data_IF_380745605029
#
_entry.id   IF_380745605029
#
_cell.length_a   1.000
_cell.length_b   1.000
_cell.length_c   1.000
_cell.angle_alpha   90.00
_cell.angle_beta   90.00
_cell.angle_gamma   90.00
#
_symmetry.space_group_name_H-M   'P 1'
#
loop_
_entity.id
_entity.type
_entity.pdbx_description
1 polymer ?
#
# COMPACT_ATOMS: atom_id res chain seq x y z
N UNK A 1 9.44 20.43 2.09
CA UNK A 1 7.96 20.89 2.74
C UNK A 1 7.43 19.68 2.77
N UNK A 2 7.02 19.35 3.69
CA UNK A 2 6.30 17.78 4.10
C UNK A 2 4.61 18.25 3.72
N UNK A 3 3.53 17.89 3.23
CA UNK A 3 2.24 18.54 3.05
C UNK A 3 1.71 17.13 4.04
N UNK A 4 1.18 16.94 4.79
CA UNK A 4 0.11 16.38 5.42
C UNK A 4 -1.07 16.00 5.41
N UNK A 5 -1.76 15.57 3.96
CA UNK A 5 -2.83 15.51 3.13
C UNK A 5 -3.80 14.66 4.28
N UNK A 6 -4.62 15.40 4.98
CA UNK A 6 -5.45 15.00 5.49
C UNK A 6 -6.72 14.31 4.94
N UNK A 7 -6.72 13.08 4.66
CA UNK A 7 -7.86 12.31 4.03
C UNK A 7 -9.12 12.35 5.31
N UNK A 8 -10.40 11.68 4.68
CA UNK A 8 -11.75 11.28 5.71
C UNK A 8 -10.92 10.70 6.82
N UNK A 9 -10.23 10.35 7.19
CA UNK A 9 -9.35 9.87 8.46
C UNK A 9 -9.05 10.81 9.60
N UNK A 10 -8.88 11.77 9.32
CA UNK A 10 -8.13 12.26 10.11
C UNK A 10 -9.81 12.45 11.87
N UNK A 11 -10.75 12.50 11.35
CA UNK A 11 -12.07 13.00 12.04
C UNK A 11 -12.47 11.52 12.63
N UNK A 12 -12.61 10.58 11.63
CA UNK A 12 -13.54 9.52 11.10
C UNK A 12 -12.65 8.15 12.28
N UNK A 13 -11.67 8.04 12.26
CA UNK A 13 -10.66 7.03 12.42
C UNK A 13 -9.03 7.43 12.92
N UNK A 14 -9.05 8.92 13.56
CA UNK A 14 -8.11 9.22 14.00
C UNK A 14 -7.71 8.62 15.33
N UNK A 15 -8.64 7.93 16.15
CA UNK A 15 -8.22 7.41 17.85
C UNK A 15 -8.28 8.44 18.70
N UNK A 16 -9.13 9.52 18.34
CA UNK A 16 -9.06 10.56 19.13
C UNK A 16 -7.94 11.24 19.18
N UNK A 17 -7.25 11.59 17.93
CA UNK A 17 -6.28 12.31 17.18
C UNK A 17 -5.11 11.78 17.15
N UNK A 18 -5.21 10.92 17.76
CA UNK A 18 -3.61 9.48 18.05
C UNK A 18 -2.57 9.39 16.35
N UNK A 19 -3.68 9.09 15.47
CA UNK A 19 -3.28 9.13 14.29
C UNK A 19 -2.37 10.55 13.59
N UNK A 20 -3.47 12.03 13.58
CA UNK A 20 -2.50 12.84 13.38
C UNK A 20 -1.82 13.28 14.65
N UNK A 21 -1.34 13.09 15.77
CA UNK A 21 -0.32 13.44 16.47
C UNK A 21 1.20 12.77 15.94
N UNK A 22 0.60 11.31 15.46
CA UNK A 22 1.89 10.60 15.00
C UNK A 22 2.65 11.06 13.67
N UNK A 23 1.45 11.24 13.38
CA UNK A 23 2.14 12.20 11.77
C UNK A 23 2.81 13.43 11.96
N UNK A 24 2.46 14.28 12.93
CA UNK A 24 3.04 16.00 13.37
C UNK A 24 4.61 15.37 13.90
N UNK A 25 4.52 14.29 14.55
CA UNK A 25 5.64 13.63 15.46
C UNK A 25 6.53 13.17 14.29
N UNK A 26 6.21 12.07 13.27
CA UNK A 26 7.03 12.11 12.97
C UNK A 26 7.48 12.93 11.61
N UNK A 27 6.78 13.75 10.77
CA UNK A 27 7.59 15.28 10.70
C UNK A 27 8.42 15.74 11.24
N UNK A 28 8.19 16.20 12.30
CA UNK A 28 9.33 16.87 13.18
C UNK A 28 10.40 16.21 13.49
N UNK A 29 10.10 14.62 13.58
CA UNK A 29 11.59 14.04 13.75
C UNK A 29 11.80 13.96 12.94
N UNK A 30 11.76 13.86 11.81
CA UNK A 30 12.41 13.76 10.50
C UNK A 30 12.93 15.26 10.00
N UNK A 31 13.11 16.19 10.88
CA UNK A 31 13.85 17.04 10.58
C UNK A 31 12.85 18.31 9.94
N UNK A 32 11.44 18.55 9.78
CA UNK A 32 10.42 19.44 9.15
C UNK A 32 10.63 20.47 9.69
N UNK A 33 10.88 21.57 9.21
CA UNK A 33 10.96 22.92 9.55
C UNK A 33 9.03 23.94 9.49
N UNK A 34 8.63 23.30 9.02
CA UNK A 34 7.22 23.59 8.41
C UNK A 34 6.30 22.57 8.63
N UNK A 35 5.09 22.69 9.14
CA UNK A 35 4.06 21.59 8.62
C UNK A 35 2.98 22.20 8.07
N UNK A 36 2.48 22.12 7.26
CA UNK A 36 0.93 22.35 6.87
C UNK A 36 -0.14 21.23 7.72
N UNK A 37 -1.12 21.62 8.15
CA UNK A 37 -1.68 21.00 8.53
C UNK A 37 -3.10 21.35 7.34
N UNK A 38 -3.71 20.12 6.95
CA UNK A 38 -4.79 20.82 5.43
C UNK A 38 -5.89 19.56 6.40
N UNK A 39 -7.52 19.87 6.49
CA UNK A 39 -7.53 21.37 6.85
C UNK A 39 -8.29 21.70 7.38
N UNK A 40 -8.32 23.00 7.85
CA UNK A 40 -9.09 24.19 8.83
C UNK A 40 -9.93 23.66 9.27
N UNK A 41 -11.23 23.92 8.08
CA UNK A 41 -12.56 23.93 7.90
C UNK A 41 -13.67 23.15 7.21
N UNK A 42 -12.94 22.31 6.47
CA UNK A 42 -13.63 21.60 5.52
C UNK A 42 -14.05 20.60 6.14
N UNK A 43 -15.12 20.45 6.96
CA UNK A 43 -16.41 19.26 7.40
C UNK A 43 -16.75 18.77 6.38
N UNK A 44 -17.09 19.18 5.21
CA UNK A 44 -17.86 18.14 4.23
C UNK A 44 -16.80 17.09 3.63
N UNK A 45 -15.62 17.63 4.26
CA UNK A 45 -14.40 16.11 3.82
C UNK A 45 -13.69 15.53 5.36
N UNK A 46 -14.48 15.85 6.14
CA UNK A 46 -14.11 15.90 7.43
C UNK A 46 -12.84 15.42 8.04
N UNK A 47 -12.33 16.51 7.21
CA UNK A 47 -10.68 17.00 7.64
C UNK A 47 -10.29 18.29 8.17
N UNK A 48 -11.69 18.90 9.14
CA UNK A 48 -11.77 20.45 9.66
C UNK A 48 -11.25 19.63 10.99
N UNK A 49 -9.88 20.85 11.52
CA UNK A 49 -9.28 20.58 12.88
C UNK A 49 -9.72 21.91 13.86
N UNK A 50 -11.12 22.68 13.19
CA UNK A 50 -11.29 23.24 14.17
C UNK A 50 -12.62 23.19 15.10
N UNK A 51 -12.77 23.86 15.65
CA UNK A 51 -14.12 23.43 16.56
C UNK A 51 -15.21 22.58 16.24
N UNK A 52 -15.29 21.11 16.37
CA UNK A 52 -16.29 19.86 16.37
C UNK A 52 -17.71 19.87 16.79
N UNK A 53 -18.91 19.87 16.78
CA UNK A 53 -19.87 19.64 17.60
C UNK A 53 -20.22 18.45 17.95
N UNK A 54 -20.88 18.35 19.03
CA UNK A 54 -21.15 17.13 19.75
C UNK A 54 -22.66 16.61 19.20
N UNK A 55 -23.58 17.78 18.70
CA UNK A 55 -24.55 17.60 18.21
C UNK A 55 -24.46 18.03 16.67
N UNK A 56 -24.78 17.24 16.01
CA UNK A 56 -25.08 17.87 14.88
C UNK A 56 -26.28 17.92 13.75
N UNK A 57 -25.97 18.97 13.17
CA UNK A 57 -27.24 19.64 12.67
C UNK A 57 -28.34 18.13 11.46
N UNK A 58 -29.49 17.64 11.54
CA UNK A 58 -29.76 16.73 10.57
C UNK A 58 -30.10 17.38 9.15
N UNK A 59 -30.20 16.67 8.52
CA UNK A 59 -30.76 17.46 7.18
C UNK A 59 -30.71 16.57 5.93
N UNK A 60 -30.59 17.07 4.14
CA UNK A 60 -30.41 16.31 3.20
C UNK A 60 -29.10 15.24 3.58
N UNK A 61 -28.02 16.19 4.23
CA UNK A 61 -26.66 15.70 4.32
C UNK A 61 -26.05 14.85 5.82
N UNK A 62 -25.60 13.72 5.65
CA UNK A 62 -24.93 13.36 7.12
C UNK A 62 -24.01 14.18 7.39
N UNK A 63 -24.10 14.28 8.96
CA UNK A 63 -22.81 14.77 9.69
C UNK A 63 -22.47 13.99 10.37
N UNK A 64 -20.99 13.79 10.61
CA UNK A 64 -20.18 12.82 11.88
C UNK A 64 -19.66 13.86 13.05
N UNK A 65 -20.50 14.11 13.92
CA UNK A 65 -19.86 14.34 15.38
C UNK A 65 -18.81 13.98 15.82
N UNK A 66 -18.00 15.17 16.88
CA UNK A 66 -17.24 14.63 17.18
C UNK A 66 -17.26 13.42 17.85
N UNK A 67 -15.86 12.16 18.08
CA UNK A 67 -16.22 11.01 19.08
C UNK A 67 -16.06 11.47 20.85
N UNK A 68 -17.28 10.31 21.15
CA UNK A 68 -17.71 10.01 22.04
C UNK A 68 -16.50 10.35 23.50
N UNK A 69 -16.99 11.62 24.22
CA UNK A 69 -15.65 11.74 25.18
C UNK A 69 -14.03 12.38 25.08
N UNK A 70 -14.76 12.60 23.75
CA UNK A 70 -13.56 14.18 23.11
C UNK A 70 -14.12 15.50 23.55
N UNK A 71 -13.33 16.55 23.63
CA UNK A 71 -13.44 17.99 23.36
C UNK A 71 -13.98 18.42 22.10
N UNK A 72 -14.66 19.82 22.06
CA UNK A 72 -14.96 19.82 20.03
C UNK A 72 -13.74 21.04 20.12
N UNK A 73 -13.05 20.81 20.31
CA UNK A 73 -11.93 21.84 20.26
C UNK A 73 -10.44 21.12 20.15
N UNK A 74 -10.93 19.50 20.51
CA UNK A 74 -9.79 18.51 20.62
C UNK A 74 -8.62 18.82 19.64
N UNK A 75 -8.93 18.86 18.26
CA UNK A 75 -8.03 18.82 17.21
C UNK A 75 -6.96 19.82 16.79
N UNK A 76 -7.55 21.07 17.32
CA UNK A 76 -7.31 22.57 17.29
C UNK A 76 -6.39 22.57 18.73
N UNK A 77 -6.30 22.25 19.54
CA UNK A 77 -5.38 21.81 20.39
C UNK A 77 -4.47 21.03 20.08
N UNK A 78 -4.67 19.83 19.80
CA UNK A 78 -3.39 18.74 19.53
C UNK A 78 -2.44 19.26 18.30
N UNK A 79 -3.11 19.89 17.06
CA UNK A 79 -2.57 21.01 16.30
C UNK A 79 -1.61 22.05 16.70
N UNK A 80 -1.61 22.80 18.23
CA UNK A 80 -1.37 23.82 18.50
C UNK A 80 -0.31 22.89 19.41
N UNK A 81 -0.11 22.30 20.44
CA UNK A 81 1.03 21.20 20.86
C UNK A 81 1.89 21.16 20.00
N UNK A 82 1.76 20.01 18.72
CA UNK A 82 2.77 20.11 17.41
C UNK A 82 3.02 20.93 17.41
N UNK A 83 2.48 22.25 17.22
CA UNK A 83 3.36 23.34 16.83
C UNK A 83 4.22 24.22 17.99
N UNK A 84 4.25 23.71 19.49
CA UNK A 84 4.79 24.18 19.93
C UNK A 84 6.07 23.27 20.10
N UNK A 85 5.69 21.86 20.02
CA UNK A 85 7.26 21.13 19.87
C UNK A 85 7.93 21.31 18.25
N UNK A 86 7.34 21.84 16.98
CA UNK A 86 7.48 22.54 15.91
C UNK A 86 8.48 23.36 16.62
N UNK A 87 7.86 24.35 17.13
CA UNK A 87 9.20 25.50 17.48
C UNK A 87 10.00 25.33 18.74
N UNK A 88 10.28 24.24 19.05
CA UNK A 88 11.63 23.35 20.12
C UNK A 88 10.87 24.72 21.50
N UNK A 89 9.39 25.00 21.53
CA UNK A 89 8.64 25.41 23.09
C UNK A 89 8.77 24.38 24.21
N UNK A 90 8.18 23.05 23.72
CA UNK A 90 7.97 22.00 24.34
C UNK A 90 8.68 20.65 23.72
N UNK A 91 9.43 20.28 24.56
CA UNK A 91 9.97 19.09 24.30
C UNK A 91 9.12 17.99 24.23
N UNK A 92 9.42 17.19 23.16
CA UNK A 92 8.94 15.79 22.74
C UNK A 92 8.70 15.19 23.79
N UNK A 93 7.62 14.88 24.69
CA UNK A 93 7.15 13.71 25.69
C UNK A 93 7.06 12.47 25.06
N UNK A 94 8.48 11.76 24.92
CA UNK A 94 8.38 10.39 24.89
C UNK A 94 7.71 9.56 25.99
N UNK A 95 6.90 8.63 25.55
CA UNK A 95 5.98 7.68 26.29
C UNK A 95 7.14 6.99 26.18
N UNK A 96 8.09 6.55 27.04
CA UNK A 96 9.28 5.34 26.84
C UNK A 96 8.56 3.99 26.98
N UNK A 97 7.71 4.09 26.41
CA UNK A 97 6.60 2.44 26.62
C UNK A 97 6.42 2.18 24.99
N UNK A 98 6.91 3.59 23.82
CA UNK A 98 6.89 3.00 22.83
C UNK A 98 8.27 2.81 22.68
N UNK A 99 9.06 1.46 21.51
CA UNK A 99 10.11 1.13 21.20
C UNK A 99 10.76 2.26 20.33
N UNK A 100 11.88 3.33 20.78
CA UNK A 100 12.17 4.12 19.75
C UNK A 100 11.89 3.58 18.31
N UNK A 101 10.65 4.09 17.62
CA UNK A 101 10.00 3.57 16.54
C UNK A 101 11.00 3.83 15.37
N UNK A 102 11.57 2.79 14.63
CA UNK A 102 12.58 3.39 13.36
C UNK A 102 11.84 4.12 12.65
N UNK A 103 12.44 5.14 12.64
CA UNK A 103 11.84 6.70 11.66
C UNK A 103 11.29 5.89 10.72
N UNK A 104 10.57 6.91 9.72
CA UNK A 104 10.79 6.57 8.15
C UNK A 104 11.65 6.85 7.58
N UNK A 105 11.97 6.35 6.75
CA UNK A 105 11.73 4.99 6.26
C UNK A 105 12.13 3.87 7.22
N UNK A 106 10.90 3.10 7.24
CA UNK A 106 11.35 1.65 7.88
C UNK A 106 12.42 0.62 7.09
N UNK A 107 12.50 0.80 5.86
CA UNK A 107 13.42 -0.09 4.97
C UNK A 107 14.77 0.93 4.86
N UNK A 108 16.25 0.94 5.54
CA UNK A 108 17.33 1.46 5.19
C UNK A 108 18.45 1.42 4.96
N UNK A 109 18.32 -0.24 5.01
CA UNK A 109 19.24 -1.01 4.67
C UNK A 109 19.82 -1.23 2.57
N UNK A 110 18.58 -1.19 2.12
CA UNK A 110 18.74 -1.18 0.59
C UNK A 110 17.67 -0.58 0.32
N UNK A 111 18.09 -0.15 -1.26
CA UNK A 111 16.45 0.04 -2.00
C UNK A 111 15.89 -0.85 -2.45
N UNK A 112 14.12 -0.60 -2.26
CA UNK A 112 12.88 -0.73 -2.57
C UNK A 112 11.82 -0.16 -3.51
N UNK A 113 11.52 -1.07 -4.31
CA UNK A 113 10.31 -0.19 -5.48
C UNK A 113 8.89 -0.71 -5.41
N UNK A 114 7.56 0.29 -5.47
CA UNK A 114 6.19 -0.83 -6.14
C UNK A 114 5.63 -1.86 -4.82
N UNK A 115 5.86 -1.44 -3.82
CA UNK A 115 5.59 -2.34 -2.57
C UNK A 115 3.66 -2.75 -2.92
N UNK A 116 3.51 -3.92 -2.99
CA UNK A 116 1.87 -4.39 -2.22
C UNK A 116 1.84 -4.61 -1.13
N UNK A 117 1.13 -4.62 -0.36
CA UNK A 117 0.64 -4.67 1.18
C UNK A 117 -0.29 -5.14 1.68
N UNK A 118 -0.73 -6.15 1.95
CA UNK A 118 -1.81 -7.51 2.70
C UNK A 118 -2.06 -7.43 4.18
N UNK A 119 -2.94 -7.26 4.44
CA UNK A 119 -2.93 -8.23 5.68
C UNK A 119 -3.84 -9.30 5.93
N UNK A 120 -2.95 -10.39 6.21
CA UNK A 120 -3.29 -11.58 6.24
C UNK A 120 -4.10 -12.03 7.96
N UNK A 121 -4.82 -13.28 7.56
CA UNK A 121 -5.77 -13.99 8.68
C UNK A 121 -4.97 -14.02 10.12
N UNK A 122 -3.48 -13.94 10.00
CA UNK A 122 -2.62 -13.69 11.60
C UNK A 122 -2.58 -12.55 12.14
N UNK A 123 -3.51 -11.33 10.92
CA UNK A 123 -3.67 -9.93 11.22
C UNK A 123 -2.42 -9.10 11.25
N UNK A 124 -1.19 -9.64 10.79
CA UNK A 124 0.35 -8.63 10.49
C UNK A 124 0.13 -8.33 9.00
N UNK A 125 0.70 -7.29 8.95
CA UNK A 125 0.58 -6.55 7.62
C UNK A 125 2.02 -6.87 6.67
N UNK A 126 1.63 -7.63 5.60
CA UNK A 126 3.10 -7.69 5.23
C UNK A 126 2.99 -6.98 3.79
N UNK A 127 4.25 -6.35 3.49
CA UNK A 127 4.92 -5.65 2.76
C UNK A 127 5.66 -6.15 1.26
N UNK A 128 5.47 -6.79 0.55
CA UNK A 128 6.23 -7.58 -0.68
C UNK A 128 6.55 -6.06 -1.50
N UNK A 129 7.87 -6.09 -1.72
CA UNK A 129 8.47 -5.20 -2.76
C UNK A 129 9.41 -5.36 -3.46
N UNK A 130 9.73 -4.62 -4.66
CA UNK A 130 11.08 -5.74 -5.49
C UNK A 130 12.42 -4.86 -4.65
N UNK A 131 13.30 -5.51 -5.18
CA UNK A 131 14.82 -5.32 -4.45
C UNK A 131 14.85 -3.99 -6.02
N UNK A 132 15.50 -2.79 -5.20
CA UNK A 132 15.91 -1.82 -6.56
C UNK A 132 17.07 -1.74 -6.20
N UNK A 133 17.50 -1.01 -7.47
CA UNK A 133 18.78 -1.06 -7.97
C UNK A 133 19.58 0.68 -7.19
N UNK A 134 20.90 0.92 -6.47
CA UNK A 134 21.15 1.99 -6.33
C UNK A 134 21.53 3.27 -7.73
N UNK A 135 21.01 4.51 -7.85
CA UNK A 135 21.37 5.00 -8.67
C UNK A 135 22.91 5.09 -9.52
N UNK A 136 23.22 5.40 -10.66
CA UNK A 136 22.32 5.76 -12.06
C UNK A 136 21.58 4.93 -12.51
N UNK A 137 21.70 3.38 -12.51
CA UNK A 137 21.26 2.62 -13.31
C UNK A 137 19.97 1.83 -11.70
N UNK A 138 18.60 1.60 -12.69
CA UNK A 138 17.76 0.67 -11.27
C UNK A 138 17.12 0.08 -11.88
N UNK A 139 15.05 0.21 -12.88
CA UNK A 139 14.93 -0.57 -12.77
C UNK A 139 14.90 -1.58 -13.43
N UNK A 140 16.01 -1.47 -15.02
CA UNK A 140 16.38 -2.76 -15.91
C UNK A 140 16.60 -3.68 -14.65
N UNK A 141 17.54 -3.25 -13.55
CA UNK A 141 18.72 -4.35 -12.99
C UNK A 141 17.55 -4.67 -11.61
N UNK A 142 16.38 -4.58 -11.16
CA UNK A 142 15.47 -5.62 -10.27
C UNK A 142 15.73 -6.65 -10.23
N UNK A 143 16.35 -7.53 -9.15
CA UNK A 143 16.84 -9.25 -9.18
C UNK A 143 16.10 -9.98 -8.71
N UNK A 144 15.13 -9.16 -7.44
CA UNK A 144 14.35 -10.09 -6.13
C UNK A 144 13.31 -9.47 -5.74
N UNK A 145 13.04 -9.96 -4.87
CA UNK A 145 11.31 -9.25 -3.91
C UNK A 145 12.00 -10.18 -2.72
N UNK A 146 11.62 -8.85 -1.44
CA UNK A 146 11.90 -8.73 -0.70
C UNK A 146 10.44 -8.96 0.27
N UNK A 147 10.23 -9.08 1.72
CA UNK A 147 8.85 -8.91 2.10
C UNK A 147 9.31 -8.57 3.65
N UNK A 148 8.59 -7.59 4.18
CA UNK A 148 8.68 -6.96 5.91
C UNK A 148 7.20 -7.45 6.02
N UNK A 149 7.02 -7.29 7.68
CA UNK A 149 6.21 -7.43 8.01
C UNK A 149 6.23 -6.89 9.31
N UNK A 150 5.13 -6.39 10.03
CA UNK A 150 4.29 -5.79 11.77
C UNK A 150 3.51 -5.64 11.54
N UNK A 151 3.18 -6.19 13.38
CA UNK A 151 1.88 -5.88 14.18
C UNK A 151 1.31 -4.29 14.34
N UNK A 152 1.94 -3.62 14.15
CA UNK A 152 2.04 -2.15 14.81
C UNK A 152 2.50 -1.02 13.49
N UNK A 153 2.99 -1.46 13.23
CA UNK A 153 3.55 -0.72 12.03
C UNK A 153 4.49 0.40 12.70
N UNK A 154 5.06 0.10 13.33
CA UNK A 154 6.70 0.63 14.15
C UNK A 154 7.58 -0.12 14.14
N UNK A 155 7.55 -1.45 14.98
CA UNK A 155 8.47 -2.44 14.46
C UNK A 155 8.53 -3.57 13.42
N UNK A 156 8.89 -3.70 12.03
CA UNK A 156 9.39 -4.48 11.33
C UNK A 156 10.30 -5.56 11.30
N UNK A 157 9.62 -6.72 10.51
CA UNK A 157 10.54 -8.05 10.59
C UNK A 157 10.77 -7.78 9.31
N UNK A 158 12.18 -8.26 8.49
CA UNK A 158 12.84 -8.01 7.83
C UNK A 158 12.84 -9.62 7.69
N UNK A 159 12.05 -9.97 6.53
CA UNK A 159 11.95 -11.63 5.93
C UNK A 159 13.28 -12.27 5.21
N UNK A 160 13.83 -11.20 4.86
CA UNK A 160 14.74 -11.13 3.38
C UNK A 160 13.88 -11.65 2.07
N UNK A 161 14.90 -12.18 1.04
CA UNK A 161 14.28 -12.45 -0.40
C UNK A 161 13.80 -13.84 -0.56
N UNK A 162 12.42 -13.57 -1.25
CA UNK A 162 11.32 -14.84 -1.50
C UNK A 162 11.54 -15.38 -2.85
N UNK A 163 12.05 -14.25 -3.27
CA UNK A 163 11.90 -14.66 -4.98
C UNK A 163 13.11 -13.87 -5.81
N UNK A 164 14.19 -14.56 -6.75
CA UNK A 164 14.94 -14.01 -7.50
C UNK A 164 14.82 -14.53 -9.03
N UNK A 165 15.33 -13.08 -9.75
CA UNK A 165 15.16 -13.78 -10.89
C UNK A 165 15.68 -14.93 -12.15
N UNK A 166 16.77 -15.36 -11.15
CA UNK A 166 17.31 -16.60 -11.83
C UNK A 166 16.19 -17.94 -11.31
N UNK A 167 15.58 -17.52 -10.79
CA UNK A 167 14.91 -18.68 -9.68
C UNK A 167 13.61 -19.03 -11.47
N UNK A 168 13.33 -18.02 -12.40
CA UNK A 168 12.21 -17.83 -13.14
C UNK A 168 12.71 -18.70 -14.63
N UNK A 169 11.67 -20.03 -14.76
CA UNK A 169 12.29 -20.62 -16.09
C UNK A 169 11.80 -20.37 -17.50
N UNK A 170 11.09 -18.90 -17.65
CA UNK A 170 11.09 -18.64 -18.50
C UNK A 170 11.51 -17.35 -19.07
N UNK A 171 12.50 -16.85 -17.98
CA UNK A 171 12.64 -15.69 -17.88
C UNK A 171 13.95 -14.79 -18.27
N UNK A 172 14.25 -14.11 -18.96
CA UNK A 172 15.71 -13.32 -19.31
C UNK A 172 17.08 -14.06 -18.78
N UNK A 173 17.78 -14.47 -18.98
CA UNK A 173 18.37 -15.02 -19.36
C UNK A 173 19.39 -14.26 -18.41
N UNK A 174 19.61 -12.87 -18.85
CA UNK A 174 20.42 -11.58 -18.12
C UNK A 174 19.97 -11.58 -16.58
N UNK A 175 18.79 -11.36 -16.68
CA UNK A 175 18.07 -11.28 -15.15
C UNK A 175 17.44 -10.31 -15.24
N UNK A 176 17.07 -9.35 -14.00
CA UNK A 176 16.78 -8.10 -13.88
C UNK A 176 15.17 -8.55 -13.70
N UNK A 177 14.50 -6.52 -13.81
CA UNK A 177 13.30 -6.74 -14.20
C UNK A 177 12.03 -7.16 -13.47
N UNK A 178 12.52 -7.43 -12.01
CA UNK A 178 11.52 -8.13 -11.08
C UNK A 178 10.78 -6.65 -10.46
N UNK A 179 9.50 -6.04 -11.62
CA UNK A 179 8.98 -4.95 -11.29
C UNK A 179 7.80 -5.22 -10.03
N UNK A 180 7.04 -4.66 -10.07
CA UNK A 180 5.34 -4.29 -9.21
C UNK A 180 4.99 -6.03 -8.75
N UNK A 181 5.04 -5.79 -7.54
CA UNK A 181 4.64 -7.58 -7.11
C UNK A 181 3.18 -7.00 -6.97
N UNK A 182 2.23 -8.49 -7.03
CA UNK A 182 1.34 -8.64 -5.71
C UNK A 182 1.25 -9.99 -5.23
N UNK A 183 0.61 -9.90 -3.88
CA UNK A 183 0.20 -11.44 -3.54
C UNK A 183 -1.52 -11.72 -3.14
N UNK A 184 -2.01 -12.63 -3.49
CA UNK A 184 -3.36 -13.36 -3.02
C UNK A 184 -3.27 -14.32 -1.99
N UNK A 185 -3.99 -14.71 -1.14
CA UNK A 185 -4.17 -15.56 -0.27
C UNK A 185 -5.62 -16.38 -0.89
N UNK A 186 -5.92 -17.20 -0.83
CA UNK A 186 -7.37 -18.54 -0.92
C UNK A 186 -6.43 -19.97 -0.38
N UNK A 187 -7.62 -20.27 -0.14
CA UNK A 187 -7.59 -21.47 0.25
C UNK A 187 -6.33 -22.51 0.78
N UNK A 188 -5.75 -21.31 1.79
CA UNK A 188 -4.12 -22.31 2.70
C UNK A 188 -3.20 -21.72 1.49
N UNK A 189 -3.45 -21.28 0.43
CA UNK A 189 -2.07 -20.97 -0.68
C UNK A 189 -1.57 -19.33 -0.45
N UNK A 190 -0.61 -19.20 -0.55
CA UNK A 190 -0.25 -17.31 -1.13
C UNK A 190 0.17 -17.58 -2.26
N UNK A 191 -0.19 -17.39 -3.24
CA UNK A 191 0.06 -16.72 -4.57
C UNK A 191 0.95 -15.44 -5.28
N UNK A 192 1.71 -15.58 -5.04
CA UNK A 192 3.16 -14.32 -5.39
C UNK A 192 2.66 -14.47 -6.69
N UNK A 193 2.50 -12.89 -7.40
CA UNK A 193 2.47 -12.49 -8.86
C UNK A 193 3.26 -11.36 -8.98
N UNK A 194 3.92 -11.83 -10.15
CA UNK A 194 5.25 -10.62 -10.42
C UNK A 194 5.50 -10.49 -11.75
N UNK A 195 5.66 -9.34 -12.63
CA UNK A 195 5.75 -9.35 -13.73
C UNK A 195 7.03 -9.68 -14.65
N UNK A 196 7.42 -10.28 -15.58
CA UNK A 196 8.92 -10.87 -15.76
C UNK A 196 8.80 -10.66 -17.17
N UNK A 197 10.02 -9.79 -18.06
CA UNK A 197 9.83 -10.61 -19.60
C UNK A 197 10.54 -11.90 -19.85
N UNK A 198 10.08 -12.19 -20.79
CA UNK A 198 10.55 -13.81 -21.45
C UNK A 198 11.68 -14.03 -21.89
N UNK A 199 11.96 -12.47 -22.78
CA UNK A 199 12.76 -12.36 -23.77
C UNK A 199 13.48 -11.11 -23.84
N UNK A 200 13.70 -10.17 -25.11
CA UNK A 200 14.53 -9.05 -25.35
C UNK A 200 13.63 -8.46 -25.90
N UNK A 201 12.58 -8.98 -26.70
CA UNK A 201 11.81 -8.04 -27.02
C UNK A 201 10.76 -7.11 -26.19
N UNK A 202 10.61 -6.33 -25.89
CA UNK A 202 10.41 -5.44 -24.80
C UNK A 202 8.84 -5.43 -24.48
N UNK A 203 7.92 -5.63 -25.70
CA UNK A 203 6.69 -5.07 -26.17
C UNK A 203 5.70 -6.12 -25.63
N UNK A 204 6.20 -7.45 -26.39
CA UNK A 204 5.31 -8.64 -26.13
C UNK A 204 6.17 -9.87 -26.15
N UNK A 205 6.86 -9.31 -24.94
CA UNK A 205 7.17 -10.49 -23.92
C UNK A 205 7.29 -10.58 -22.55
N UNK A 206 6.39 -9.73 -22.12
CA UNK A 206 6.09 -9.90 -20.84
C UNK A 206 4.72 -10.86 -19.84
N UNK A 207 5.34 -11.29 -18.96
CA UNK A 207 4.09 -12.18 -18.14
C UNK A 207 4.67 -11.55 -17.32
N UNK A 208 2.78 -12.24 -16.55
CA UNK A 208 2.92 -12.22 -15.21
C UNK A 208 2.93 -13.43 -14.70
N UNK A 209 4.34 -13.81 -14.01
CA UNK A 209 4.54 -15.19 -13.07
C UNK A 209 3.80 -15.32 -11.98
N UNK A 210 3.99 -16.49 -11.21
CA UNK A 210 2.96 -16.91 -9.91
C UNK A 210 3.95 -17.95 -9.38
N UNK A 211 4.60 -17.31 -8.24
CA UNK A 211 5.13 -18.50 -7.35
C UNK A 211 4.21 -18.79 -6.18
N UNK A 212 4.33 -20.03 -5.66
CA UNK A 212 3.37 -19.97 -4.66
C UNK A 212 3.70 -20.70 -2.86
N UNK A 213 3.34 -20.67 -2.22
CA UNK A 213 3.93 -20.75 -0.37
C UNK A 213 2.38 -21.05 0.24
N UNK A 214 3.03 -21.90 1.27
CA UNK A 214 1.51 -22.35 2.44
C UNK A 214 2.24 -21.06 3.22
N UNK A 215 3.04 -20.42 3.00
CA UNK A 215 3.71 -19.18 4.20
C UNK A 215 3.45 -18.06 3.78
N UNK A 216 3.26 -16.82 4.15
CA UNK A 216 3.15 -15.72 3.45
C UNK A 216 4.52 -14.57 2.93
N UNK A 217 5.50 -14.97 4.35
CA UNK A 217 6.77 -14.89 3.90
C UNK A 217 8.17 -15.61 3.39
N UNK A 218 8.07 -17.00 3.21
CA UNK A 218 9.08 -17.81 2.81
C UNK A 218 8.76 -18.77 1.83
N UNK A 219 9.75 -19.54 1.52
CA UNK A 219 9.41 -21.00 0.73
C UNK A 219 8.46 -20.44 -1.18
N UNK A 220 8.58 -19.38 -1.45
CA UNK A 220 7.67 -19.21 -2.30
C UNK A 220 8.50 -20.09 -3.39
N UNK A 221 7.93 -20.86 -4.04
CA UNK A 221 8.22 -21.43 -6.07
C UNK A 221 7.16 -21.44 -6.98
N UNK A 222 8.50 -20.57 -7.98
CA UNK A 222 7.33 -20.20 -9.34
C UNK A 222 6.93 -21.45 -10.18
N UNK A 223 5.47 -21.76 -10.17
CA UNK A 223 4.91 -22.28 -10.62
C UNK A 223 4.42 -22.48 -12.56
N UNK A 224 4.40 -21.18 -13.10
CA UNK A 224 4.43 -20.72 -14.36
C UNK A 224 3.80 -19.42 -14.08
N UNK A 225 3.25 -19.02 -15.24
CA UNK A 225 2.34 -17.89 -15.14
C UNK A 225 0.73 -17.77 -15.94
N UNK A 226 0.36 -15.97 -15.37
CA UNK A 226 -1.06 -16.93 -15.94
C UNK A 226 -1.28 -16.71 -17.09
N UNK A 227 -1.87 -18.03 -17.69
CA UNK A 227 -2.40 -18.11 -19.06
C UNK A 227 -3.70 -16.92 -19.86
N UNK A 228 -3.52 -17.28 -20.97
CA UNK A 228 -4.50 -16.06 -21.69
C UNK A 228 -4.30 -14.48 -21.32
N UNK A 229 -3.43 -14.11 -20.76
CA UNK A 229 -2.98 -12.37 -20.40
C UNK A 229 -2.44 -12.02 -21.45
N UNK A 230 -2.89 -10.70 -22.23
CA UNK A 230 -1.79 -10.30 -22.95
C UNK A 230 -0.17 -9.81 -22.32
N UNK A 231 0.58 -9.42 -23.01
CA UNK A 231 1.82 -8.63 -22.27
C UNK A 231 1.79 -7.85 -22.08
N UNK A 232 1.91 -7.30 -20.51
CA UNK A 232 1.71 -6.29 -19.28
C UNK A 232 2.16 -6.73 -18.38
N UNK A 233 2.26 -5.40 -17.39
CA UNK A 233 2.79 -5.46 -15.95
C UNK A 233 2.18 -4.86 -14.95
N UNK A 234 2.74 -5.12 -13.85
CA UNK A 234 1.71 -4.37 -12.55
C UNK A 234 0.35 -5.18 -12.21
N UNK A 235 0.66 -6.62 -11.80
CA UNK A 235 -0.41 -7.29 -11.36
C UNK A 235 -0.62 -7.00 -10.40
N UNK A 236 -2.40 -6.63 -9.86
CA UNK A 236 -3.09 -6.72 -8.57
C UNK A 236 -4.23 -8.00 -8.80
N UNK A 237 -3.99 -8.54 -7.61
CA UNK A 237 -5.06 -9.43 -7.45
C UNK A 237 -5.68 -9.43 -6.32
N UNK A 238 -7.47 -9.17 -6.34
CA UNK A 238 -8.35 -9.40 -5.69
C UNK A 238 -9.50 -10.67 -5.50
N UNK A 239 -9.34 -10.98 -4.22
CA UNK A 239 -10.14 -12.42 -3.77
C UNK A 239 -10.97 -12.02 -3.28
N UNK A 240 -12.59 -11.70 -3.94
CA UNK A 240 -13.85 -10.86 -3.04
C UNK A 240 -14.60 -12.37 -1.73
N UNK A 241 -15.58 -11.72 -1.30
CA UNK A 241 -16.05 -12.32 -0.23
C UNK A 241 -16.47 -13.52 -0.61
N UNK A 242 -16.86 -13.95 -1.80
CA UNK A 242 -17.70 -15.00 -2.33
C UNK A 242 -16.70 -16.10 -2.68
N UNK A 243 -15.11 -15.84 -2.75
CA UNK A 243 -14.22 -17.24 -2.78
C UNK A 243 -13.67 -16.40 -4.54
N UNK A 244 -14.21 -15.78 -5.32
CA UNK A 244 -14.16 -14.93 -6.71
C UNK A 244 -12.86 -14.44 -6.65
N UNK A 245 -11.78 -14.87 -7.13
CA UNK A 245 -10.63 -14.22 -7.37
C UNK A 245 -10.42 -13.60 -9.09
N UNK A 246 -10.17 -12.02 -8.71
CA UNK A 246 -10.26 -11.07 -10.05
C UNK A 246 -8.48 -10.49 -10.21
N UNK A 247 -8.35 -10.50 -11.54
CA UNK A 247 -6.70 -9.86 -11.70
C UNK A 247 -6.97 -8.90 -12.39
N UNK A 248 -6.17 -7.82 -12.16
CA UNK A 248 -5.90 -6.46 -12.98
C UNK A 248 -4.32 -6.35 -13.24
N UNK A 249 -4.00 -5.73 -14.53
CA UNK A 249 -3.04 -5.01 -14.92
C UNK A 249 -3.04 -3.81 -15.89
N UNK A 250 -2.41 -2.76 -15.56
CA UNK A 250 -2.10 -2.28 -16.48
C UNK A 250 -0.64 -1.27 -16.34
N UNK A 251 -0.22 -0.40 -17.69
CA UNK A 251 0.48 0.29 -18.17
C UNK A 251 0.73 1.15 -19.56
N UNK A 252 1.09 2.12 -19.78
CA UNK A 252 0.30 3.15 -20.54
C UNK A 252 -0.91 3.84 -20.51
N UNK A 253 -1.21 3.71 -19.84
CA UNK A 253 -2.60 4.46 -19.55
C UNK A 253 -3.64 3.49 -19.67
N UNK A 254 -3.53 2.41 -20.11
CA UNK A 254 -4.38 0.93 -19.73
C UNK A 254 -4.71 0.25 -19.09
N UNK A 255 -5.47 0.14 -17.74
CA UNK A 255 -5.78 -1.12 -17.02
C UNK A 255 -6.87 -1.66 -17.84
N UNK A 256 -6.61 -3.24 -17.52
CA UNK A 256 -7.56 -4.29 -17.63
C UNK A 256 -7.79 -5.18 -16.88
N UNK A 257 -9.11 -5.92 -16.35
CA UNK A 257 -9.02 -6.57 -15.38
C UNK A 257 -9.64 -8.21 -15.66
N UNK A 258 -9.99 -9.02 -15.33
CA UNK A 258 -10.85 -10.29 -15.54
C UNK A 258 -10.73 -11.03 -14.43
N UNK A 259 -11.53 -12.51 -14.96
CA UNK A 259 -11.59 -13.18 -13.50
C UNK A 259 -10.45 -14.25 -13.49
N UNK A 260 -9.92 -14.86 -12.61
CA UNK A 260 -9.16 -15.79 -12.64
C UNK A 260 -9.65 -17.16 -11.97
N UNK A 261 -9.87 -18.41 -12.97
CA UNK A 261 -10.36 -19.49 -11.97
C UNK A 261 -9.51 -19.97 -10.60
N UNK A 262 -10.41 -21.28 -10.26
CA UNK A 262 -9.78 -21.91 -8.96
C UNK A 262 -8.67 -21.83 -8.75
N UNK A 263 -7.76 -21.66 -10.03
CA UNK A 263 -6.33 -22.67 -9.59
C UNK A 263 -5.11 -21.50 -9.21
N UNK A 264 -6.44 -20.23 -9.51
CA UNK A 264 -5.42 -18.44 -9.88
C UNK A 264 -4.37 -18.79 -10.69
N UNK A 265 -4.27 -19.18 -11.63
CA UNK A 265 -3.20 -19.64 -12.68
C UNK A 265 -3.90 -19.13 -14.26
N UNK A 266 -5.10 -19.20 -14.19
CA UNK A 266 -5.81 -19.20 -15.93
C UNK A 266 -6.54 -18.43 -15.43
N UNK A 267 -6.73 -17.70 -16.85
CA UNK A 267 -8.09 -16.66 -16.75
C UNK A 267 -9.53 -17.42 -16.97
N UNK A 268 -10.43 -16.96 -16.71
CA UNK A 268 -11.76 -17.30 -16.41
C UNK A 268 -12.80 -16.43 -17.66
N UNK A 269 -12.49 -16.31 -18.98
CA UNK A 269 -12.87 -15.99 -20.02
C UNK A 269 -11.28 -14.60 -20.36
N UNK A 270 -12.26 -13.53 -20.79
CA UNK A 270 -11.10 -12.34 -21.56
C UNK A 270 -10.94 -11.47 -20.95
N UNK A 271 -9.85 -10.93 -20.63
CA UNK A 271 -9.71 -9.63 -20.01
C UNK A 271 -10.10 -8.53 -20.36
N UNK A 272 -10.89 -7.74 -19.47
CA UNK A 272 -11.66 -6.34 -20.01
C UNK A 272 -10.69 -4.98 -19.70
N UNK A 273 -11.25 -3.99 -20.56
CA UNK A 273 -10.74 -3.06 -20.47
C UNK A 273 -11.65 -1.93 -19.27
N UNK A 274 -10.73 -1.57 -18.43
CA UNK A 274 -11.38 -1.11 -16.91
C UNK A 274 -11.92 0.49 -18.00
N UNK A 275 -13.31 0.45 -17.71
CA UNK A 275 -13.63 2.09 -18.45
C UNK A 275 -14.08 3.25 -17.30
N UNK A 276 -14.00 4.48 -16.90
CA UNK A 276 -14.09 5.04 -16.40
C UNK A 276 -12.99 5.79 -15.30
N UNK A 277 -12.16 5.08 -15.65
CA UNK A 277 -10.40 5.41 -14.82
C UNK A 277 -10.18 6.91 -15.71
N UNK A 278 -9.59 7.91 -14.89
CA UNK A 278 -9.48 8.94 -15.27
C UNK A 278 -7.86 9.09 -15.09
N UNK A 279 -6.91 9.51 -15.51
CA UNK A 279 -5.59 9.86 -15.66
C UNK A 279 -4.60 8.44 -15.28
N UNK A 280 -5.59 7.17 -14.95
CA UNK A 280 -4.58 6.07 -15.11
C UNK A 280 -3.25 6.14 -16.03
N UNK A 281 -2.14 6.04 -15.22
CA UNK A 281 -1.22 5.54 -15.76
C UNK A 281 -0.73 4.56 -15.96
N UNK A 282 -0.35 4.06 -14.46
CA UNK A 282 0.06 2.09 -14.22
C UNK A 282 0.06 2.09 -12.84
N UNK A 283 0.04 0.52 -12.36
CA UNK A 283 -0.35 -0.07 -10.99
C UNK A 283 -1.63 0.31 -10.37
N UNK A 284 -2.23 -0.65 -10.99
CA UNK A 284 -3.66 -0.91 -10.22
C UNK A 284 -3.73 -1.09 -9.16
N UNK A 285 -4.98 -0.59 -7.83
CA UNK A 285 -4.72 -1.20 -6.96
C UNK A 285 -6.46 -0.89 -6.66
N UNK A 286 -6.93 -2.49 -6.27
CA UNK A 286 -8.23 -2.84 -5.72
C UNK A 286 -8.22 -3.12 -4.53
N UNK A 287 -9.33 -2.57 -3.90
CA UNK A 287 -10.40 -3.06 -2.57
C UNK A 287 -11.18 -3.03 -2.41
N UNK A 288 -12.18 -3.15 -1.63
CA UNK A 288 -13.41 -3.23 -0.79
C UNK A 288 -13.89 -2.58 0.46
N UNK A 289 -14.41 -1.63 0.52
CA UNK A 289 -14.69 -0.82 1.89
C UNK A 289 -16.16 -0.42 1.94
N UNK A 290 -17.00 -1.12 3.26
CA UNK A 290 -17.60 -0.55 2.92
C UNK A 290 -18.94 -0.84 1.70
N UNK A 291 -18.81 -2.42 1.27
CA UNK A 291 -19.35 -3.08 0.04
C UNK A 291 -19.30 -2.70 -1.09
N UNK A 292 -18.78 -1.19 -1.44
CA UNK A 292 -18.18 -0.51 -2.30
C UNK A 292 -16.69 -1.18 -2.93
N UNK A 293 -16.56 -1.46 -4.13
CA UNK A 293 -15.08 -1.40 -4.72
C UNK A 293 -14.79 -0.19 -5.32
N UNK A 294 -12.87 0.24 -5.00
CA UNK A 294 -12.55 1.11 -5.16
C UNK A 294 -10.70 0.89 -6.04
N UNK A 295 -10.88 1.48 -7.29
CA UNK A 295 -9.88 0.81 -8.02
C UNK A 295 -9.14 2.22 -8.40
#
# INVERSE_FOLDING_TARGET
>A
RLSLVGSEMCIRDSNKGSFLWKQMMGAIRAGAEMIYVAMFDEIDEGTAIFKCAKEVPTGKSTFVPIEEGVESDHYLKLVGEAAKVLRKEKAIAFNTSLNPATPNPFIRHMYTADPSAHVWEDGRLYVYASHDIAPPRGCDLMDRYHVFSTDDMVTWTDHGEILSSDQVPWGRKEGGFMWAPDCAYKNGTYYFYFPHPSETDWNDSWKIGVATSNKPAEGFKVQGYVEGMDPMIDPCVFVDDDGQAYIYNGGGGTCKGGKLKDNMMELDGPMQLMKGLEDFHEAAWIHKYNGKYYL
#
